data_IF_412712878589
#
_entry.id   IF_412712878589
#
_cell.length_a   1.000
_cell.length_b   1.000
_cell.length_c   1.000
_cell.angle_alpha   90.00
_cell.angle_beta   90.00
_cell.angle_gamma   90.00
#
_symmetry.space_group_name_H-M   'P 1'
#
loop_
_entity.id
_entity.type
_entity.pdbx_description
1 polymer ?
#
# COMPACT_ATOMS: atom_id res chain seq x y z
N UNK A 1 -41.58 29.07 -34.95
CA UNK A 1 -41.07 27.10 -34.58
C UNK A 1 -39.80 28.36 -34.49
N UNK A 2 -39.54 28.25 -33.33
CA UNK A 2 -38.28 27.95 -32.51
C UNK A 2 -38.39 28.29 -31.31
N UNK A 3 -37.56 27.12 -30.43
CA UNK A 3 -37.81 26.89 -29.24
C UNK A 3 -36.74 27.79 -27.90
N UNK A 4 -37.45 28.11 -26.69
CA UNK A 4 -36.37 28.00 -25.61
C UNK A 4 -35.76 26.92 -25.21
N UNK A 5 -34.70 26.70 -24.64
CA UNK A 5 -33.99 25.34 -23.66
C UNK A 5 -32.85 25.97 -23.60
N UNK A 6 -32.15 26.01 -22.49
CA UNK A 6 -31.74 25.59 -20.79
C UNK A 6 -30.26 25.02 -20.77
N UNK A 7 -30.18 25.79 -19.40
CA UNK A 7 -28.36 25.48 -18.83
C UNK A 7 -28.02 24.16 -19.31
N UNK A 8 -26.70 23.94 -19.05
CA UNK A 8 -25.56 22.93 -18.93
C UNK A 8 -24.18 23.23 -18.27
N UNK A 9 -24.43 23.37 -17.16
CA UNK A 9 -22.86 23.31 -16.51
C UNK A 9 -22.35 21.98 -16.21
N UNK A 10 -21.16 21.90 -16.47
CA UNK A 10 -20.26 20.11 -16.30
C UNK A 10 -19.04 20.80 -16.01
N UNK A 11 -18.68 20.96 -14.94
CA UNK A 11 -17.15 20.79 -14.90
C UNK A 11 -17.71 19.43 -14.19
N UNK A 12 -15.83 18.99 -14.46
CA UNK A 12 -15.46 17.81 -14.05
C UNK A 12 -13.76 17.33 -14.27
N UNK A 13 -13.60 18.46 -13.36
CA UNK A 13 -12.30 18.10 -13.77
C UNK A 13 -11.44 17.26 -12.87
N UNK A 14 -11.54 16.00 -13.49
CA UNK A 14 -11.11 14.67 -12.86
C UNK A 14 -9.95 15.15 -12.93
N UNK A 15 -9.83 15.51 -11.56
CA UNK A 15 -8.23 15.87 -11.24
C UNK A 15 -7.73 14.18 -10.57
N UNK A 16 -7.51 13.25 -12.02
CA UNK A 16 -6.26 12.30 -11.13
C UNK A 16 -4.88 13.20 -10.80
N UNK A 17 -5.14 12.85 -9.08
CA UNK A 17 -4.24 13.25 -8.18
C UNK A 17 -2.60 12.94 -9.25
N UNK A 18 -1.98 13.58 -9.68
CA UNK A 18 -0.75 13.64 -10.31
C UNK A 18 0.48 13.38 -9.13
N UNK A 19 0.60 11.90 -8.22
CA UNK A 19 0.72 11.29 -7.58
C UNK A 19 2.41 11.31 -7.91
N UNK A 20 2.83 12.59 -7.95
CA UNK A 20 4.51 12.38 -8.11
C UNK A 20 5.13 10.89 -7.34
N UNK A 21 6.34 10.66 -7.73
CA UNK A 21 6.74 9.70 -7.52
C UNK A 21 7.04 9.69 -5.91
N UNK A 22 7.03 10.33 -5.72
CA UNK A 22 7.43 11.26 -4.08
C UNK A 22 6.46 10.69 -3.08
N UNK A 23 4.94 10.27 -3.61
CA UNK A 23 3.92 10.31 -2.98
C UNK A 23 3.36 9.37 -2.47
N UNK A 24 4.09 7.98 -2.94
CA UNK A 24 3.98 7.27 -2.77
C UNK A 24 4.59 5.93 -1.75
N UNK A 25 4.33 4.77 -0.87
CA UNK A 25 5.10 4.15 -0.02
C UNK A 25 4.99 2.66 -0.64
N UNK A 26 6.23 1.90 -0.79
CA UNK A 26 6.49 0.72 -1.46
C UNK A 26 6.14 -0.05 -0.18
N UNK A 27 5.19 -1.22 0.20
CA UNK A 27 5.33 -2.50 1.20
C UNK A 27 5.62 -3.38 0.65
N UNK A 28 6.79 -4.58 0.95
CA UNK A 28 7.07 -5.94 0.86
C UNK A 28 5.78 -6.69 1.92
N UNK A 29 4.64 -7.68 1.26
CA UNK A 29 3.66 -7.76 1.71
C UNK A 29 4.07 -9.65 1.52
N UNK A 30 4.22 -10.85 2.58
CA UNK A 30 4.24 -12.09 2.02
C UNK A 30 3.67 -12.21 3.02
N UNK A 31 3.40 -13.51 2.37
CA UNK A 31 1.83 -14.46 2.70
C UNK A 31 1.71 -16.36 2.64
N UNK A 32 1.76 -16.73 2.98
CA UNK A 32 1.19 -18.31 2.70
C UNK A 32 2.78 -18.74 3.25
N UNK A 33 3.80 -18.58 3.52
CA UNK A 33 5.11 -19.06 4.17
C UNK A 33 5.59 -19.01 5.21
N UNK A 34 6.62 -19.66 6.01
CA UNK A 34 7.06 -19.44 7.39
C UNK A 34 8.30 -18.58 7.47
N UNK A 35 8.13 -18.05 9.28
CA UNK A 35 9.63 -17.52 9.04
C UNK A 35 10.70 -18.61 9.63
N UNK A 36 11.50 -19.28 9.13
CA UNK A 36 12.67 -19.90 9.27
C UNK A 36 13.56 -19.79 9.73
N UNK A 37 14.53 -20.01 11.08
CA UNK A 37 15.91 -19.35 11.29
C UNK A 37 16.78 -20.38 10.46
N UNK A 38 18.22 -19.97 9.79
CA UNK A 38 18.79 -20.10 9.14
C UNK A 38 19.80 -20.96 10.06
N UNK A 39 19.97 -22.40 9.79
CA UNK A 39 21.14 -22.94 10.80
C UNK A 39 22.56 -22.32 11.18
N UNK A 40 23.14 -21.91 9.95
CA UNK A 40 24.30 -21.55 9.80
C UNK A 40 24.37 -20.21 10.65
N UNK A 41 23.43 -19.27 10.61
CA UNK A 41 23.79 -17.66 11.26
C UNK A 41 22.46 -17.61 12.20
N UNK A 42 21.36 -18.13 12.36
CA UNK A 42 20.37 -18.07 13.21
C UNK A 42 19.49 -16.94 12.90
N UNK A 43 19.96 -16.09 11.30
CA UNK A 43 19.14 -15.05 11.04
C UNK A 43 17.88 -15.80 10.36
N UNK A 44 16.43 -15.20 10.87
CA UNK A 44 15.01 -15.30 10.08
C UNK A 44 15.26 -15.20 8.71
N UNK A 45 14.53 -16.31 7.81
CA UNK A 45 14.09 -15.92 6.71
C UNK A 45 13.06 -16.57 6.26
N UNK A 46 12.11 -15.83 5.45
CA UNK A 46 10.91 -16.40 5.14
C UNK A 46 11.30 -17.41 3.71
N UNK A 47 10.69 -18.43 3.94
CA UNK A 47 10.57 -19.71 3.28
C UNK A 47 9.47 -20.35 3.04
N UNK A 48 8.84 -20.16 1.92
CA UNK A 48 8.14 -20.69 0.91
C UNK A 48 7.11 -19.27 0.88
N UNK A 49 6.00 -19.96 0.42
CA UNK A 49 4.59 -18.46 0.22
C UNK A 49 4.77 -17.45 -0.88
N UNK A 50 3.97 -16.49 -0.88
CA UNK A 50 4.25 -15.32 -2.18
C UNK A 50 4.52 -14.31 -1.89
N UNK A 51 5.30 -13.56 -2.36
CA UNK A 51 5.91 -12.39 -1.97
C UNK A 51 5.66 -11.27 -2.92
N UNK A 52 4.09 -10.07 -2.73
CA UNK A 52 4.52 -9.31 -3.72
C UNK A 52 4.63 -7.75 -2.72
N UNK A 53 5.25 -6.83 -4.07
CA UNK A 53 4.84 -5.53 -3.76
C UNK A 53 3.65 -5.06 -3.42
N UNK A 54 3.45 -3.78 -3.14
CA UNK A 54 2.69 -3.24 -2.94
C UNK A 54 2.58 -1.54 -2.63
N UNK A 55 2.29 -0.71 -3.96
CA UNK A 55 2.43 0.74 -3.67
C UNK A 55 1.14 1.34 -3.01
N UNK A 56 0.90 2.40 -1.88
CA UNK A 56 -0.10 3.23 -1.70
C UNK A 56 0.40 4.47 -1.56
N UNK A 57 -0.43 5.36 -1.49
CA UNK A 57 -0.04 6.59 -1.30
C UNK A 57 0.29 6.81 0.03
N UNK A 58 0.92 8.25 0.05
CA UNK A 58 1.95 8.55 1.66
C UNK A 58 0.42 8.64 2.40
N UNK A 59 -0.81 9.06 2.10
CA UNK A 59 -1.71 10.01 2.98
C UNK A 59 -2.98 8.79 3.46
N UNK A 60 -2.02 7.80 3.41
CA UNK A 60 -3.60 6.07 3.01
C UNK A 60 -3.26 6.18 4.66
N UNK A 61 -4.91 6.02 4.98
CA UNK A 61 -4.93 5.45 6.63
C UNK A 61 -4.30 3.84 6.77
N UNK A 62 -4.72 3.68 7.93
CA UNK A 62 -4.43 2.06 8.45
C UNK A 62 -5.25 1.44 8.07
N UNK A 63 -6.55 2.24 8.38
CA UNK A 63 -7.76 1.13 8.10
C UNK A 63 -7.82 0.59 6.42
N UNK A 64 -7.55 1.78 5.62
CA UNK A 64 -7.41 1.62 4.21
C UNK A 64 -6.22 0.64 3.44
N UNK A 65 -5.28 0.71 4.57
CA UNK A 65 -4.06 -0.01 4.37
C UNK A 65 -4.45 -2.06 4.28
N UNK A 66 -5.37 -1.60 5.79
CA UNK A 66 -5.66 -2.78 6.17
C UNK A 66 -6.61 -3.60 5.43
N UNK A 67 -7.89 -2.84 4.85
CA UNK A 67 -8.64 -3.41 3.86
C UNK A 67 -7.68 -3.81 2.98
N UNK A 68 -6.31 -3.30 2.42
CA UNK A 68 -6.16 -3.55 0.93
C UNK A 68 -5.47 -5.03 1.24
N UNK A 69 -4.47 -5.15 2.16
CA UNK A 69 -3.89 -6.24 2.93
C UNK A 69 -4.49 -7.24 2.71
N UNK A 70 -5.71 -7.08 3.55
CA UNK A 70 -6.52 -8.44 3.76
C UNK A 70 -7.55 -8.99 2.69
N UNK A 71 -7.17 -7.96 1.46
CA UNK A 71 -8.26 -7.97 0.20
C UNK A 71 -6.92 -8.75 -0.57
N UNK A 72 -6.21 -9.16 -0.91
CA UNK A 72 -4.94 -9.26 -1.64
C UNK A 72 -4.47 -10.94 -0.64
N UNK A 73 -4.71 -10.90 0.64
CA UNK A 73 -4.08 -12.03 0.95
C UNK A 73 -5.54 -12.74 1.65
N UNK A 74 -6.35 -13.61 1.41
CA UNK A 74 -7.72 -14.21 1.84
C UNK A 74 -7.31 -14.83 3.43
N UNK A 75 -7.01 -13.57 4.19
CA UNK A 75 -7.00 -14.23 5.31
C UNK A 75 -6.23 -13.13 6.70
N UNK A 76 -6.69 -13.69 7.79
CA UNK A 76 -5.92 -12.90 8.61
C UNK A 76 -4.50 -12.03 8.67
N UNK A 77 -4.13 -11.07 8.65
CA UNK A 77 -3.32 -10.26 8.12
C UNK A 77 -2.24 -9.12 9.33
N UNK A 78 -1.41 -9.71 9.39
CA UNK A 78 -0.66 -8.71 10.40
C UNK A 78 0.65 -8.35 10.21
N UNK A 79 0.47 -7.01 10.05
CA UNK A 79 1.35 -5.51 9.75
C UNK A 79 2.24 -5.99 10.47
N UNK A 80 3.56 -6.12 10.38
CA UNK A 80 4.88 -6.02 11.07
C UNK A 80 5.96 -4.68 10.48
N UNK A 81 5.94 -3.89 11.03
CA UNK A 81 7.30 -2.47 10.50
C UNK A 81 8.20 -2.60 11.83
N UNK A 82 9.22 -2.28 10.84
CA UNK A 82 10.83 -1.74 11.55
C UNK A 82 10.51 -0.60 11.48
N UNK A 83 11.00 0.34 12.64
CA UNK A 83 11.29 1.56 12.21
C UNK A 83 12.31 1.53 12.04
N UNK A 84 13.20 2.39 10.84
CA UNK A 84 15.10 2.15 10.99
C UNK A 84 15.17 3.02 11.62
N UNK A 85 15.80 2.74 12.81
CA UNK A 85 16.75 3.51 13.64
C UNK A 85 18.18 4.38 12.82
N UNK A 86 17.45 5.24 12.11
CA UNK A 86 19.04 6.06 11.55
C UNK A 86 18.94 7.59 12.26
N UNK A 87 19.62 7.64 13.09
CA UNK A 87 20.24 8.32 13.76
C UNK A 87 19.43 9.99 13.87
N UNK A 88 19.10 9.96 15.24
CA UNK A 88 18.80 11.37 15.88
C UNK A 88 20.02 12.11 16.41
N UNK A 89 21.02 13.06 15.14
CA UNK A 89 22.06 13.43 15.82
C UNK A 89 21.55 15.28 15.56
N UNK A 90 21.54 16.19 16.87
CA UNK A 90 21.37 17.25 16.55
C UNK A 90 23.30 17.69 16.51
#
# INVERSE_FOLDING_TARGET
MASEDGEGSGGGSDETPTVSPTGRVKFFCSYGGKILARPSDGVLKYVGGETRVIAVSREITISELMKKITSLFEGDSVLKYQIASGNLMP
#
